data_IF_175389449031
#
_entry.id   IF_175389449031
#
_cell.length_a   1.000
_cell.length_b   1.000
_cell.length_c   1.000
_cell.angle_alpha   90.00
_cell.angle_beta   90.00
_cell.angle_gamma   90.00
#
_symmetry.space_group_name_H-M   'P 1'
#
loop_
_entity.id
_entity.type
_entity.pdbx_description
1 polymer ?
#
# COMPACT_ATOMS: atom_id res chain seq x y z
N UNK A 1 -23.71 4.85 -3.79
CA UNK A 1 -22.95 4.45 -5.15
C UNK A 1 -21.40 4.60 -4.81
N UNK A 2 -20.74 3.52 -4.43
CA UNK A 2 -19.42 3.39 -4.11
C UNK A 2 -18.60 3.54 -5.17
N UNK A 3 -17.84 4.91 -5.47
CA UNK A 3 -16.99 4.73 -6.59
C UNK A 3 -15.86 3.74 -6.45
N UNK A 4 -15.83 2.78 -7.52
CA UNK A 4 -14.89 1.65 -6.89
C UNK A 4 -13.50 2.54 -7.11
N UNK A 5 -12.69 2.09 -5.88
CA UNK A 5 -11.08 2.38 -5.87
C UNK A 5 -10.30 2.13 -6.60
N UNK A 6 -9.45 2.87 -7.55
CA UNK A 6 -8.48 2.87 -8.68
C UNK A 6 -7.14 2.27 -7.88
N UNK A 7 -6.96 0.78 -7.73
CA UNK A 7 -6.05 0.35 -7.11
C UNK A 7 -4.84 0.22 -8.33
N UNK A 8 -3.89 0.52 -7.56
CA UNK A 8 -2.36 0.20 -8.01
C UNK A 8 -1.43 -0.92 -7.62
N UNK A 9 -1.05 -1.67 -8.24
CA UNK A 9 -0.50 -2.55 -8.41
C UNK A 9 1.62 -2.19 -8.12
N UNK A 10 2.02 -2.96 -6.87
CA UNK A 10 3.52 -2.62 -6.98
C UNK A 10 4.57 -3.20 -8.25
N UNK A 11 5.21 -2.42 -8.33
CA UNK A 11 6.24 -2.93 -9.42
C UNK A 11 6.64 -3.70 -9.47
N UNK A 12 7.21 -3.70 -7.80
CA UNK A 12 7.88 -5.08 -7.01
C UNK A 12 7.35 -6.53 -6.59
N UNK A 13 6.23 -6.43 -7.20
CA UNK A 13 5.56 -7.73 -7.79
C UNK A 13 5.25 -8.71 -8.27
N UNK A 14 6.55 -8.73 -9.13
CA UNK A 14 7.20 -9.68 -9.98
C UNK A 14 8.27 -10.10 -10.46
N UNK A 15 8.60 -11.18 -10.88
CA UNK A 15 9.74 -11.54 -11.11
C UNK A 15 10.65 -12.70 -10.45
N UNK A 16 10.20 -13.27 -9.39
CA UNK A 16 10.35 -14.49 -8.62
C UNK A 16 10.01 -15.32 -7.10
N UNK A 17 10.57 -16.03 -6.69
CA UNK A 17 10.01 -16.54 -5.96
C UNK A 17 10.15 -15.92 -4.47
N UNK A 18 8.83 -15.56 -3.44
CA UNK A 18 8.77 -14.53 -2.57
C UNK A 18 8.31 -13.05 -2.96
N UNK A 19 7.54 -13.21 -4.17
CA UNK A 19 6.69 -11.54 -4.31
C UNK A 19 6.08 -11.67 -3.21
N UNK A 20 5.96 -10.25 -2.29
CA UNK A 20 4.30 -9.73 -1.76
C UNK A 20 4.49 -8.99 -2.22
N UNK A 21 2.94 -9.32 -2.99
CA UNK A 21 2.05 -8.51 -4.13
C UNK A 21 1.44 -8.11 -3.26
N UNK A 22 1.53 -6.11 -3.27
CA UNK A 22 0.93 -5.30 -2.46
C UNK A 22 0.16 -4.52 -3.88
N UNK A 23 -1.07 -3.64 -3.65
CA UNK A 23 -1.72 -3.08 -3.81
C UNK A 23 -2.48 -1.53 -3.50
N UNK A 24 -2.44 -0.38 -3.54
CA UNK A 24 -2.49 0.67 -3.07
C UNK A 24 -3.75 1.46 -4.20
N UNK A 25 -4.58 1.93 -3.29
CA UNK A 25 -5.51 2.99 -3.76
C UNK A 25 -5.74 4.10 -2.77
N UNK A 26 -5.52 5.24 -3.80
CA UNK A 26 -5.54 6.64 -3.07
C UNK A 26 -7.07 7.39 -3.04
N UNK A 27 -7.42 7.86 -2.27
CA UNK A 27 -8.50 8.15 -1.36
C UNK A 27 -8.39 9.87 -1.18
N UNK A 28 -9.11 10.88 -1.43
CA UNK A 28 -9.08 11.85 -0.69
C UNK A 28 -8.50 12.37 1.08
N UNK A 29 -8.50 11.36 1.93
CA UNK A 29 -7.87 11.90 2.43
C UNK A 29 -7.27 10.20 3.25
N UNK A 30 -6.92 9.19 2.63
CA UNK A 30 -6.26 8.35 3.33
C UNK A 30 -6.03 7.22 2.48
N UNK A 31 -4.83 6.33 2.76
CA UNK A 31 -4.73 5.59 1.06
C UNK A 31 -4.81 4.26 1.90
N UNK A 32 -5.48 3.37 1.09
CA UNK A 32 -5.81 2.09 1.23
C UNK A 32 -4.78 1.22 0.48
N UNK A 33 -4.06 0.15 1.70
CA UNK A 33 -3.80 -1.18 1.26
C UNK A 33 -3.99 -2.02 1.30
N UNK A 34 -3.27 -3.22 0.44
CA UNK A 34 -3.94 -4.73 0.40
C UNK A 34 -2.78 -5.57 0.05
N UNK A 35 -2.96 -6.77 -0.30
CA UNK A 35 -2.78 -8.11 -0.47
C UNK A 35 -3.39 -8.16 -1.66
N UNK A 36 -2.87 -8.45 -3.28
CA UNK A 36 -2.96 -8.68 -4.37
C UNK A 36 -3.10 -9.71 -4.80
N UNK A 37 -2.66 -10.94 -3.65
CA UNK A 37 -3.38 -12.54 -3.73
C UNK A 37 -4.86 -12.97 -3.20
N UNK A 38 -5.20 -11.79 -1.84
CA UNK A 38 -6.22 -12.19 -1.27
C UNK A 38 -6.80 -10.62 -1.23
N UNK A 39 -7.56 -10.08 -2.04
CA UNK A 39 -7.84 -8.77 -2.56
C UNK A 39 -9.29 -8.42 -2.19
N UNK A 40 -9.98 -9.35 -1.27
CA UNK A 40 -11.45 -9.37 -0.38
C UNK A 40 -11.04 -9.56 0.63
N UNK A 41 -9.72 -10.18 1.25
CA UNK A 41 -9.31 -10.34 2.70
C UNK A 41 -9.48 -9.64 4.16
N UNK A 42 -8.54 -8.69 3.57
CA UNK A 42 -8.59 -7.36 4.18
C UNK A 42 -7.44 -5.89 3.57
N UNK A 43 -8.46 -5.23 3.67
CA UNK A 43 -7.66 -3.83 3.45
C UNK A 43 -7.47 -3.08 4.55
N UNK A 44 -6.05 -2.42 4.54
CA UNK A 44 -5.71 -1.28 5.80
C UNK A 44 -5.92 0.15 5.26
N UNK A 45 -6.52 0.73 5.88
CA UNK A 45 -7.15 1.97 5.84
C UNK A 45 -5.88 2.97 6.50
N UNK A 46 -5.41 3.95 6.23
CA UNK A 46 -4.65 4.93 6.98
C UNK A 46 -5.10 6.39 6.36
N UNK A 47 -5.20 7.21 7.51
CA UNK A 47 -5.12 8.78 7.25
C UNK A 47 -3.86 9.54 6.39
N UNK A 48 -3.92 10.14 5.41
CA UNK A 48 -2.67 10.46 4.71
C UNK A 48 -1.79 11.02 5.80
N UNK A 49 -2.64 11.71 6.83
CA UNK A 49 -1.93 12.84 7.44
C UNK A 49 -0.91 11.87 8.68
N UNK A 50 -0.86 10.57 8.72
CA UNK A 50 -0.47 9.64 9.19
C UNK A 50 0.34 9.37 8.85
N UNK A 51 0.45 8.63 7.22
CA UNK A 51 1.34 7.69 6.17
C UNK A 51 1.88 8.64 5.80
N UNK A 52 1.88 9.82 5.33
CA UNK A 52 3.43 10.45 4.55
C UNK A 52 4.34 10.93 5.82
N UNK A 53 4.24 11.25 7.47
CA UNK A 53 5.25 11.23 7.81
C UNK A 53 6.00 10.14 8.33
N UNK A 54 5.30 9.20 8.25
CA UNK A 54 5.59 7.26 8.53
C UNK A 54 6.57 7.30 6.71
N UNK A 55 6.17 7.53 5.97
CA UNK A 55 7.07 7.14 4.86
C UNK A 55 8.46 8.17 5.07
N UNK A 56 8.00 9.45 5.20
CA UNK A 56 9.13 10.19 5.25
C UNK A 56 10.23 9.88 6.51
N UNK A 57 9.76 9.11 7.88
CA UNK A 57 10.51 8.60 8.49
C UNK A 57 11.27 7.13 8.28
N UNK A 58 11.15 6.68 7.04
CA UNK A 58 11.23 5.03 6.84
C UNK A 58 12.18 5.62 5.48
N UNK A 59 12.51 7.04 4.55
CA UNK A 59 13.48 7.27 4.40
C UNK A 59 14.63 7.79 4.44
N UNK A 60 14.48 8.62 5.39
CA UNK A 60 15.57 8.99 6.36
C UNK A 60 16.13 8.11 7.62
N UNK A 61 15.64 7.00 7.77
CA UNK A 61 15.76 5.87 8.41
C UNK A 61 16.62 4.92 7.98
N UNK A 62 18.51 4.51 8.17
CA UNK A 62 18.82 3.56 7.48
C UNK A 62 17.71 2.47 7.83
N UNK A 63 17.54 2.01 6.67
CA UNK A 63 16.54 0.03 7.02
C UNK A 63 18.07 -0.21 6.99
N UNK A 64 18.08 -1.02 8.37
CA UNK A 64 18.73 -2.38 8.95
C UNK A 64 18.00 -3.32 8.41
N UNK A 65 18.10 -3.60 7.12
CA UNK A 65 17.66 -5.36 7.01
C UNK A 65 18.47 -6.11 7.69
#
# INVERSE_FOLDING_TARGET
MITADTWQKSSYSGGGEGNACVEVALRRTCISIRDSKAPTRAIVTIPTEVFAPFIEALKTAPLKQ
#
